data_IF_666341527802
#
_entry.id   IF_666341527802
#
_cell.length_a   1.000
_cell.length_b   1.000
_cell.length_c   1.000
_cell.angle_alpha   90.00
_cell.angle_beta   90.00
_cell.angle_gamma   90.00
#
_symmetry.space_group_name_H-M   'P 1'
#
loop_
_entity.id
_entity.type
_entity.pdbx_description
1 polymer ?
#
# COMPACT_ATOMS: atom_id res chain seq x y z
N UNK A 1 -28.28 -37.21 -39.02
CA UNK A 1 -28.28 -36.58 -38.49
C UNK A 1 -27.30 -35.83 -37.74
N UNK A 2 -26.81 -34.88 -38.08
CA UNK A 2 -26.06 -33.82 -37.40
C UNK A 2 -26.35 -32.70 -36.97
N UNK A 3 -26.55 -32.10 -35.52
CA UNK A 3 -27.25 -30.95 -34.77
C UNK A 3 -26.15 -29.75 -35.15
N UNK A 4 -26.89 -28.86 -35.73
CA UNK A 4 -26.45 -27.47 -36.45
C UNK A 4 -25.52 -26.46 -35.16
N UNK A 5 -25.14 -25.69 -35.45
CA UNK A 5 -24.45 -24.60 -34.96
C UNK A 5 -25.52 -23.40 -35.73
N UNK A 6 -25.58 -22.47 -34.57
CA UNK A 6 -26.36 -21.47 -34.67
C UNK A 6 -25.35 -19.89 -35.02
N UNK A 7 -26.17 -19.30 -36.08
CA UNK A 7 -25.86 -18.25 -37.01
C UNK A 7 -25.67 -16.65 -36.14
N UNK A 8 -24.89 -15.78 -36.49
CA UNK A 8 -24.75 -14.67 -36.09
C UNK A 8 -25.83 -13.24 -36.35
N UNK A 9 -26.36 -12.98 -35.33
CA UNK A 9 -27.53 -12.03 -35.80
C UNK A 9 -26.92 -10.33 -35.73
N UNK A 10 -27.37 -10.04 -36.54
CA UNK A 10 -26.97 -8.07 -36.51
C UNK A 10 -28.49 -6.96 -36.02
N UNK A 11 -27.86 -6.56 -34.75
CA UNK A 11 -29.29 -5.51 -34.71
C UNK A 11 -28.91 -4.66 -35.10
N UNK A 12 -29.74 -4.13 -36.13
CA UNK A 12 -30.27 -2.82 -36.49
C UNK A 12 -29.89 -1.48 -36.01
N UNK A 13 -29.80 -0.37 -36.47
CA UNK A 13 -29.40 0.87 -35.47
C UNK A 13 -31.38 1.18 -35.89
N UNK A 14 -31.76 1.91 -35.19
CA UNK A 14 -32.67 2.53 -35.35
C UNK A 14 -32.80 3.84 -35.13
N UNK A 15 -33.27 4.55 -36.77
CA UNK A 15 -33.13 5.71 -36.57
C UNK A 15 -34.68 6.37 -36.40
N UNK A 16 -34.21 7.65 -35.65
CA UNK A 16 -35.84 8.32 -35.10
C UNK A 16 -36.10 9.27 -35.86
N UNK A 17 -37.65 8.59 -36.05
CA UNK A 17 -38.82 9.28 -36.88
C UNK A 17 -39.55 10.35 -36.13
N UNK A 18 -39.61 11.67 -36.61
CA UNK A 18 -40.29 12.83 -35.87
C UNK A 18 -41.91 12.71 -36.18
N UNK A 19 -41.93 12.59 -34.50
CA UNK A 19 -43.78 12.72 -34.64
C UNK A 19 -43.93 13.95 -33.39
N UNK A 20 -44.50 15.01 -34.14
CA UNK A 20 -45.14 16.08 -34.18
C UNK A 20 -46.05 15.75 -32.46
N UNK A 21 -45.92 16.28 -30.69
CA UNK A 21 -46.74 16.67 -30.08
C UNK A 21 -47.29 17.89 -29.67
N UNK A 22 -48.66 18.23 -29.85
CA UNK A 22 -49.13 19.40 -29.25
C UNK A 22 -49.05 20.09 -28.25
N UNK A 23 -48.49 21.51 -28.42
CA UNK A 23 -48.39 22.05 -27.07
C UNK A 23 -49.68 22.17 -25.88
N UNK A 24 -50.00 21.59 -25.17
CA UNK A 24 -50.53 22.08 -23.73
C UNK A 24 -50.11 23.51 -23.29
N UNK A 25 -50.51 24.79 -23.29
CA UNK A 25 -50.37 25.84 -22.59
C UNK A 25 -50.58 26.05 -21.01
N UNK A 26 -50.88 24.93 -20.10
CA UNK A 26 -51.30 25.06 -18.38
C UNK A 26 -50.41 24.66 -17.82
N UNK A 27 -49.34 24.99 -17.40
CA UNK A 27 -48.65 25.01 -16.04
C UNK A 27 -48.07 26.08 -15.79
N UNK A 28 -47.85 26.80 -15.56
CA UNK A 28 -47.12 28.21 -15.71
C UNK A 28 -47.36 28.60 -13.82
N UNK A 29 -46.91 28.19 -12.98
CA UNK A 29 -46.83 28.30 -11.70
C UNK A 29 -47.11 26.90 -10.58
N UNK A 30 -46.21 26.38 -10.45
CA UNK A 30 -45.94 25.53 -9.45
C UNK A 30 -44.67 25.20 -9.13
N UNK A 31 -44.03 25.55 -7.16
CA UNK A 31 -42.57 25.45 -7.83
C UNK A 31 -42.29 23.63 -7.68
N UNK A 32 -41.23 23.41 -8.39
CA UNK A 32 -41.00 22.02 -8.63
C UNK A 32 -39.95 22.14 -8.10
N UNK A 33 -40.26 21.35 -6.48
CA UNK A 33 -39.21 20.64 -5.63
C UNK A 33 -38.11 20.11 -6.94
N UNK A 34 -36.92 19.90 -6.84
CA UNK A 34 -35.76 19.01 -7.72
C UNK A 34 -36.18 17.61 -7.58
N UNK A 35 -36.55 16.74 -8.47
CA UNK A 35 -36.47 15.63 -8.13
C UNK A 35 -35.45 15.17 -7.98
N UNK A 36 -35.48 14.69 -6.56
CA UNK A 36 -33.98 13.69 -6.33
C UNK A 36 -33.72 12.53 -7.39
N UNK A 37 -32.63 12.50 -8.48
CA UNK A 37 -32.31 11.27 -9.34
C UNK A 37 -32.61 10.12 -8.21
N UNK A 38 -33.37 9.13 -8.49
CA UNK A 38 -33.83 7.49 -7.83
C UNK A 38 -32.26 6.97 -8.02
N UNK A 39 -30.45 7.42 -8.04
CA UNK A 39 -29.77 6.44 -7.51
C UNK A 39 -28.89 7.52 -7.12
N UNK A 40 -29.09 9.11 -6.49
CA UNK A 40 -29.06 9.82 -5.57
C UNK A 40 -29.18 9.49 -4.30
N UNK A 41 -30.47 8.69 -3.68
CA UNK A 41 -31.13 8.87 -2.84
C UNK A 41 -30.67 7.56 -2.04
N UNK A 42 -29.66 6.79 -2.54
CA UNK A 42 -29.38 5.63 -1.98
C UNK A 42 -27.80 5.35 -1.12
N UNK A 43 -27.27 6.76 -1.37
CA UNK A 43 -26.11 7.21 -0.46
C UNK A 43 -26.58 8.48 0.53
N UNK A 44 -27.72 8.48 1.17
CA UNK A 44 -27.26 9.44 2.53
C UNK A 44 -25.95 9.09 3.62
N UNK A 45 -25.58 10.01 3.73
CA UNK A 45 -23.79 9.71 4.34
C UNK A 45 -24.32 8.94 5.69
N UNK A 46 -24.15 7.74 6.42
CA UNK A 46 -24.40 8.09 7.75
C UNK A 46 -23.98 8.97 8.77
N UNK A 47 -22.75 9.64 8.34
CA UNK A 47 -22.23 10.84 9.10
C UNK A 47 -21.99 11.93 7.63
N UNK A 48 -22.17 13.00 8.74
CA UNK A 48 -21.63 14.27 7.91
C UNK A 48 -20.26 14.48 8.31
N UNK A 49 -20.07 15.41 7.11
CA UNK A 49 -18.27 15.54 7.26
C UNK A 49 -18.08 16.87 8.10
N UNK A 50 -18.70 17.10 9.28
CA UNK A 50 -18.60 18.48 10.18
C UNK A 50 -18.57 17.79 11.26
N UNK A 51 -19.27 16.19 11.44
CA UNK A 51 -19.39 15.70 12.60
C UNK A 51 -18.61 13.86 12.70
N UNK A 52 -17.25 13.82 12.04
CA UNK A 52 -16.74 12.65 12.05
C UNK A 52 -16.25 12.18 13.45
N UNK A 53 -16.05 13.09 14.68
CA UNK A 53 -15.29 12.59 15.92
C UNK A 53 -16.33 11.94 16.60
N UNK A 54 -16.45 11.02 17.02
CA UNK A 54 -17.14 10.10 18.01
C UNK A 54 -16.23 9.60 18.80
N UNK A 55 -16.25 9.08 20.46
CA UNK A 55 -15.74 8.23 21.19
C UNK A 55 -16.07 7.02 20.60
N UNK A 56 -15.22 5.90 20.58
CA UNK A 56 -15.19 4.70 19.61
C UNK A 56 -15.67 4.05 20.20
N UNK A 57 -16.33 3.85 21.71
CA UNK A 57 -17.54 2.76 22.46
C UNK A 57 -19.06 3.62 21.79
N UNK A 58 -19.00 4.54 21.70
CA UNK A 58 -20.42 5.48 21.19
C UNK A 58 -20.22 5.62 19.51
N UNK A 59 -19.62 5.04 19.14
CA UNK A 59 -19.97 5.17 17.36
C UNK A 59 -21.07 4.88 17.01
N UNK A 60 -21.58 5.58 16.03
CA UNK A 60 -22.74 5.28 15.12
C UNK A 60 -22.50 3.71 14.39
N UNK A 61 -20.67 3.70 13.81
CA UNK A 61 -20.63 2.90 13.24
C UNK A 61 -20.27 1.77 14.23
N UNK A 62 -21.03 0.27 13.58
CA UNK A 62 -20.78 -0.81 14.44
C UNK A 62 -19.71 -1.11 14.57
N UNK A 63 -18.40 -1.69 13.36
CA UNK A 63 -17.45 -1.34 12.94
C UNK A 63 -16.41 -1.21 14.20
N UNK A 64 -16.65 0.71 14.36
CA UNK A 64 -15.82 1.03 15.17
C UNK A 64 -16.02 0.82 16.65
N UNK A 65 -17.16 0.40 16.84
CA UNK A 65 -17.37 -0.28 18.47
C UNK A 65 -16.68 -1.48 18.82
N UNK A 66 -16.75 -2.38 17.21
CA UNK A 66 -15.91 -3.27 17.73
C UNK A 66 -14.66 -3.70 18.04
N UNK A 67 -13.65 -2.42 17.27
CA UNK A 67 -12.45 -1.97 17.64
C UNK A 67 -12.25 -1.49 19.32
N UNK A 68 -13.23 -0.55 19.51
CA UNK A 68 -12.82 -0.45 20.84
C UNK A 68 -13.20 -1.60 22.08
N UNK A 69 -14.23 -1.96 21.72
CA UNK A 69 -13.98 -3.50 22.73
C UNK A 69 -13.12 -4.96 23.00
N UNK A 70 -12.58 -4.52 20.85
CA UNK A 70 -10.88 -5.70 21.13
C UNK A 70 -10.03 -4.98 22.00
N UNK A 71 -9.69 -3.02 21.90
CA UNK A 71 -8.63 -2.63 22.45
C UNK A 71 -9.18 -2.81 24.05
N UNK A 72 -10.49 -2.59 24.86
CA UNK A 72 -10.93 -2.82 25.92
C UNK A 72 -10.99 -4.38 26.35
N UNK A 73 -10.70 -4.96 25.51
CA UNK A 73 -10.35 -6.52 25.71
C UNK A 73 -9.20 -7.20 25.96
N UNK A 74 -8.20 -6.85 24.90
CA UNK A 74 -6.22 -6.82 24.98
C UNK A 74 -5.44 -6.01 25.05
N UNK A 75 -6.18 -4.16 25.31
CA UNK A 75 -4.93 -3.54 24.96
C UNK A 75 -4.65 -3.29 26.54
N UNK A 76 -3.36 -2.66 27.03
CA UNK A 76 -2.68 -2.18 28.12
C UNK A 76 -2.92 -0.95 28.35
N UNK A 77 -3.01 -0.34 29.76
CA UNK A 77 -3.06 0.65 30.28
C UNK A 77 -1.87 0.91 30.64
N UNK A 78 -1.13 2.24 30.10
CA UNK A 78 0.18 2.51 30.13
C UNK A 78 0.97 2.56 31.68
N UNK A 79 0.38 3.32 32.48
CA UNK A 79 0.73 3.62 34.10
C UNK A 79 0.67 2.64 34.20
N UNK A 80 -0.29 1.28 34.46
CA UNK A 80 -0.61 0.22 35.05
C UNK A 80 1.17 -0.98 34.39
N UNK A 81 1.53 -1.01 33.13
CA UNK A 81 2.63 -1.33 32.27
C UNK A 81 3.97 -0.42 33.17
N UNK A 82 3.88 0.19 33.41
CA UNK A 82 5.02 1.41 33.64
C UNK A 82 5.45 0.48 35.21
N UNK A 83 4.14 0.95 36.85
CA UNK A 83 4.13 -0.37 38.01
C UNK A 83 4.88 -1.23 37.42
N UNK A 84 4.43 -2.49 36.62
CA UNK A 84 4.63 -3.33 36.69
C UNK A 84 6.22 -3.25 36.36
N UNK A 85 7.21 -3.00 35.82
CA UNK A 85 8.21 -2.65 35.24
C UNK A 85 9.34 -2.23 36.41
N UNK A 86 8.93 -1.03 37.34
CA UNK A 86 9.32 -0.48 38.51
C UNK A 86 9.48 -2.02 39.43
N UNK A 87 8.43 -2.93 39.75
CA UNK A 87 8.35 -3.71 41.14
C UNK A 87 9.71 -4.89 40.33
N UNK A 88 9.33 -5.19 39.28
CA UNK A 88 10.42 -6.11 38.42
C UNK A 88 11.98 -5.91 38.80
N UNK A 89 12.43 -4.85 38.82
CA UNK A 89 13.99 -4.79 39.25
C UNK A 89 14.07 -4.84 40.70
N UNK A 90 13.46 -4.89 41.51
CA UNK A 90 13.76 -5.10 42.95
C UNK A 90 14.33 -6.67 43.79
N UNK A 91 15.40 -6.84 43.68
CA UNK A 91 15.81 -8.54 44.05
C UNK A 91 15.40 -8.25 45.83
N UNK A 92 13.95 -8.72 46.05
CA UNK A 92 13.74 -9.04 47.40
C UNK A 92 12.27 -10.35 47.42
N UNK A 93 13.28 -11.04 48.18
CA UNK A 93 11.96 -12.35 48.61
C UNK A 93 10.74 -12.05 48.94
N UNK A 94 10.18 -11.67 48.27
CA UNK A 94 8.18 -11.21 48.36
C UNK A 94 7.67 -11.60 47.20
N UNK A 95 7.03 -12.48 46.87
CA UNK A 95 6.09 -12.88 45.77
C UNK A 95 5.21 -11.37 45.65
N UNK A 96 5.61 -10.86 44.41
CA UNK A 96 4.39 -9.80 44.57
C UNK A 96 3.54 -10.66 43.89
N UNK A 97 2.30 -9.86 44.56
CA UNK A 97 1.01 -9.58 44.16
C UNK A 97 0.68 -9.11 42.74
N UNK A 98 0.38 -9.84 42.00
CA UNK A 98 0.67 -9.46 40.29
C UNK A 98 -0.79 -8.45 40.41
N UNK A 99 -0.08 -7.70 40.40
CA UNK A 99 -0.91 -6.38 40.12
C UNK A 99 -1.36 -6.48 38.72
N UNK A 100 -2.31 -6.67 38.55
CA UNK A 100 -3.02 -7.58 37.14
C UNK A 100 -3.02 -6.24 35.91
N UNK A 101 -2.28 -6.76 34.45
CA UNK A 101 -2.79 -5.57 33.55
C UNK A 101 -4.28 -5.13 33.69
N UNK A 102 -4.58 -3.68 33.66
CA UNK A 102 -6.08 -3.75 33.84
C UNK A 102 -6.47 -2.67 32.05
N UNK A 103 -7.67 -3.50 31.55
CA UNK A 103 -7.93 -3.18 30.36
C UNK A 103 -7.94 -1.87 30.21
N UNK A 104 -7.75 -1.31 29.20
CA UNK A 104 -8.29 0.16 29.28
C UNK A 104 -9.64 0.39 28.91
N UNK A 105 -10.33 0.88 29.73
CA UNK A 105 -11.78 1.24 29.66
C UNK A 105 -12.33 2.54 29.94
N UNK A 106 -11.62 3.88 30.26
CA UNK A 106 -11.54 5.11 29.96
C UNK A 106 -11.10 5.36 28.65
N UNK A 107 -11.98 6.07 28.04
CA UNK A 107 -11.92 6.80 26.72
C UNK A 107 -11.71 8.29 26.79
N UNK A 108 -10.56 8.58 26.26
CA UNK A 108 -10.08 10.30 25.94
C UNK A 108 -10.89 11.02 25.75
N UNK A 109 -11.15 12.19 26.22
CA UNK A 109 -12.27 12.62 25.45
C UNK A 109 -12.21 14.01 24.65
N UNK A 110 -10.71 13.80 23.90
CA UNK A 110 -9.94 14.34 22.80
C UNK A 110 -9.96 13.74 21.90
N UNK A 111 -9.64 12.21 21.76
CA UNK A 111 -9.16 11.38 20.78
C UNK A 111 -10.09 10.14 20.24
N UNK A 112 -10.84 9.95 21.50
CA UNK A 112 -11.57 9.32 21.40
C UNK A 112 -11.94 8.26 21.61
N UNK A 113 -9.72 7.37 21.96
CA UNK A 113 -9.56 6.08 22.15
C UNK A 113 -9.68 5.61 23.63
N UNK A 114 -9.87 4.32 24.11
CA UNK A 114 -9.60 3.64 24.95
C UNK A 114 -8.84 3.30 25.54
N UNK A 115 -7.75 4.32 26.28
CA UNK A 115 -6.30 4.57 26.51
C UNK A 115 -6.05 3.96 27.85
N UNK A 116 -6.82 4.11 29.09
CA UNK A 116 -6.01 4.18 30.39
C UNK A 116 -7.20 3.18 31.03
N UNK A 117 -7.51 2.67 31.73
CA UNK A 117 -7.91 1.54 32.85
C UNK A 117 -8.91 2.34 33.99
N UNK A 118 -8.74 3.75 34.04
CA UNK A 118 -9.17 4.52 34.83
C UNK A 118 -8.45 6.02 34.35
N UNK A 119 -9.60 6.87 34.99
CA UNK A 119 -9.67 8.71 34.49
C UNK A 119 -8.14 9.10 35.84
N UNK A 120 -8.24 8.47 36.63
CA UNK A 120 -7.00 9.05 37.64
C UNK A 120 -5.47 8.63 36.77
N UNK A 121 -5.42 6.87 36.26
CA UNK A 121 -4.33 6.62 35.45
C UNK A 121 -4.30 7.55 34.37
N UNK A 122 -5.34 7.69 33.66
CA UNK A 122 -5.22 8.89 32.58
C UNK A 122 -4.49 10.44 32.76
N UNK A 123 -5.09 10.88 33.81
CA UNK A 123 -4.23 12.02 34.49
C UNK A 123 -2.88 12.37 35.29
N UNK A 124 -2.41 10.37 35.61
CA UNK A 124 -0.82 10.15 36.03
C UNK A 124 -0.09 10.36 34.68
N UNK A 125 -0.70 10.27 33.18
CA UNK A 125 -0.39 9.77 31.94
C UNK A 125 -0.12 11.16 31.10
N UNK A 126 -0.92 12.16 31.72
CA UNK A 126 -1.55 13.23 30.59
C UNK A 126 -0.43 13.81 29.94
N UNK A 127 0.57 14.34 30.19
CA UNK A 127 1.77 14.85 29.30
C UNK A 127 2.24 13.94 28.45
N UNK A 128 2.61 12.69 28.86
CA UNK A 128 2.80 11.44 27.88
C UNK A 128 1.62 11.13 26.54
N UNK A 129 0.12 10.99 26.75
CA UNK A 129 -0.63 10.98 25.99
C UNK A 129 -1.03 11.87 25.03
N UNK A 130 -0.28 13.36 25.85
CA UNK A 130 -0.76 14.51 24.89
C UNK A 130 0.24 14.21 23.57
N UNK A 131 1.35 13.65 23.81
CA UNK A 131 2.18 13.34 22.61
C UNK A 131 1.73 12.69 21.17
N UNK A 132 0.67 11.86 21.97
CA UNK A 132 -0.23 10.69 20.97
C UNK A 132 -1.35 10.98 20.81
N UNK A 133 -1.80 11.71 21.59
CA UNK A 133 -3.52 11.97 21.39
C UNK A 133 -3.96 12.83 19.89
N UNK A 134 -3.41 13.59 19.50
CA UNK A 134 -3.59 13.80 18.48
C UNK A 134 -3.36 13.01 16.86
N UNK A 135 -2.82 12.30 16.92
CA UNK A 135 -2.64 11.23 16.19
C UNK A 135 -3.98 10.39 16.33
N UNK A 136 -3.90 10.15 17.42
CA UNK A 136 -5.48 9.01 17.77
C UNK A 136 -6.19 9.62 17.47
N UNK A 137 -6.74 10.97 17.50
CA UNK A 137 -7.77 11.70 16.62
C UNK A 137 -7.69 11.96 15.58
N UNK A 138 -6.97 11.54 14.65
CA UNK A 138 -6.66 11.99 13.52
C UNK A 138 -7.16 10.57 13.21
N UNK A 139 -6.75 8.89 13.43
CA UNK A 139 -7.46 7.74 13.33
C UNK A 139 -8.44 8.15 13.15
N UNK A 140 -9.15 8.65 14.56
CA UNK A 140 -10.25 7.73 14.48
C UNK A 140 -11.13 9.22 13.68
N UNK A 141 -10.89 9.95 13.44
CA UNK A 141 -11.68 10.92 12.32
C UNK A 141 -12.03 10.40 10.82
N UNK A 142 -10.62 9.71 10.77
CA UNK A 142 -10.27 8.83 9.15
C UNK A 142 -10.95 7.77 9.04
N UNK A 143 -11.09 6.98 10.21
CA UNK A 143 -11.97 5.72 10.14
C UNK A 143 -13.27 5.92 10.02
N UNK A 144 -13.96 6.75 10.78
CA UNK A 144 -15.24 7.31 10.54
C UNK A 144 -15.40 7.70 9.13
N UNK A 145 -14.84 8.30 8.36
CA UNK A 145 -14.35 9.73 7.29
C UNK A 145 -14.82 8.11 6.17
N UNK A 146 -13.93 7.28 6.37
CA UNK A 146 -13.86 5.65 5.27
C UNK A 146 -14.94 4.98 5.39
N UNK A 147 -15.88 4.91 6.25
CA UNK A 147 -16.95 4.22 7.06
C UNK A 147 -18.16 4.81 7.12
N UNK A 148 -18.05 6.90 6.53
CA UNK A 148 -19.40 7.36 6.80
C UNK A 148 -20.17 6.95 5.46
N UNK A 149 -20.36 6.37 4.48
CA UNK A 149 -20.34 6.08 3.44
C UNK A 149 -20.59 7.23 2.24
N UNK A 150 -20.36 8.37 2.67
CA UNK A 150 -19.95 9.45 1.53
C UNK A 150 -19.28 8.64 0.14
N UNK A 151 -19.44 9.47 -0.80
CA UNK A 151 -18.78 9.45 -2.01
C UNK A 151 -17.11 10.29 -1.92
N UNK A 152 -16.37 9.16 -2.32
CA UNK A 152 -14.53 9.69 -2.07
C UNK A 152 -14.33 9.94 -2.84
N UNK A 153 -14.47 11.28 -3.59
CA UNK A 153 -14.24 11.73 -4.89
C UNK A 153 -12.10 11.50 -4.63
N UNK A 154 -11.80 11.35 -3.90
CA UNK A 154 -10.33 11.41 -3.72
C UNK A 154 -9.58 9.76 -3.98
N UNK A 155 -10.37 8.86 -4.07
CA UNK A 155 -10.10 7.76 -5.04
C UNK A 155 -10.90 7.67 -6.52
N UNK A 156 -10.79 8.77 -7.14
CA UNK A 156 -11.31 9.04 -8.30
C UNK A 156 -10.02 9.24 -9.14
N UNK A 157 -8.96 8.34 -9.14
CA UNK A 157 -7.63 7.97 -9.89
C UNK A 157 -8.05 8.79 -11.36
N UNK A 158 -7.01 9.10 -12.09
CA UNK A 158 -6.90 9.72 -13.44
C UNK A 158 -6.37 8.76 -13.87
N UNK A 159 -6.64 8.82 -15.50
CA UNK A 159 -6.41 7.08 -16.16
C UNK A 159 -5.11 7.44 -17.18
N UNK A 160 -4.70 7.22 -18.45
CA UNK A 160 -3.15 7.43 -18.44
C UNK A 160 -3.60 8.88 -19.11
N UNK A 161 -2.19 9.24 -19.27
CA UNK A 161 -1.64 10.78 -19.41
C UNK A 161 -1.06 10.93 -21.26
N UNK A 162 -0.70 11.95 -21.52
CA UNK A 162 0.37 12.02 -22.61
C UNK A 162 1.23 11.82 -22.56
N UNK A 163 2.14 11.20 -23.39
CA UNK A 163 3.34 10.91 -23.48
C UNK A 163 4.56 12.26 -23.42
N UNK A 164 4.12 13.49 -23.37
CA UNK A 164 4.53 14.46 -23.53
C UNK A 164 4.73 15.15 -21.84
N UNK A 165 3.60 14.35 -21.11
CA UNK A 165 3.28 14.82 -20.04
C UNK A 165 4.54 14.61 -18.82
N UNK A 166 5.45 15.59 -18.16
CA UNK A 166 6.19 15.33 -18.00
C UNK A 166 5.81 15.05 -15.61
N UNK A 167 6.00 13.50 -15.66
CA UNK A 167 5.71 13.36 -13.98
C UNK A 167 6.91 13.63 -13.35
N UNK A 168 6.56 13.98 -12.11
CA UNK A 168 7.29 14.95 -10.86
C UNK A 168 6.72 13.91 -9.93
N UNK A 169 8.32 12.79 -9.33
CA UNK A 169 7.60 12.34 -8.16
C UNK A 169 8.54 12.87 -7.18
N UNK A 170 8.82 13.95 -6.83
CA UNK A 170 9.65 14.69 -5.85
C UNK A 170 8.62 14.12 -4.37
N UNK A 171 7.59 14.42 -4.21
CA UNK A 171 7.00 14.03 -3.38
C UNK A 171 5.33 13.78 -3.15
N UNK A 172 4.66 13.64 -2.94
CA UNK A 172 3.11 13.24 -3.08
C UNK A 172 2.86 14.71 -3.47
N UNK A 173 2.35 15.63 -3.20
CA UNK A 173 1.56 16.92 -4.01
C UNK A 173 2.15 17.06 -5.18
N UNK A 174 3.47 17.49 -5.56
CA UNK A 174 3.68 17.29 -7.11
C UNK A 174 3.35 16.15 -8.25
N UNK A 175 3.61 14.95 -7.39
CA UNK A 175 2.77 13.54 -7.84
C UNK A 175 1.72 13.58 -8.08
N UNK A 176 0.84 13.92 -7.34
CA UNK A 176 -0.63 13.82 -7.71
C UNK A 176 -1.14 15.28 -8.37
N UNK A 177 -0.56 16.03 -8.46
CA UNK A 177 -0.57 17.37 -9.03
C UNK A 177 -0.61 16.99 -11.12
N UNK A 178 1.02 16.58 -11.16
CA UNK A 178 1.28 16.33 -12.89
C UNK A 178 0.67 14.88 -12.91
N UNK A 179 0.50 14.19 -12.30
CA UNK A 179 -1.00 12.91 -12.78
C UNK A 179 -2.16 13.89 -12.74
N UNK A 180 -2.62 14.98 -12.42
CA UNK A 180 -4.18 14.76 -13.00
C UNK A 180 -4.71 14.31 -11.74
N UNK A 181 -4.39 14.07 -10.64
CA UNK A 181 -5.51 13.53 -9.60
C UNK A 181 -6.53 15.23 -9.24
N UNK A 182 -7.66 14.69 -8.75
CA UNK A 182 -8.34 16.02 -8.10
C UNK A 182 -7.93 16.38 -7.21
N UNK A 183 -7.90 17.66 -7.10
CA UNK A 183 -7.39 18.92 -6.26
C UNK A 183 -7.60 18.34 -4.73
N UNK A 184 -6.55 17.64 -4.10
CA UNK A 184 -6.96 17.52 -2.38
C UNK A 184 -7.01 18.33 -1.37
N UNK A 185 -8.50 18.68 -1.09
CA UNK A 185 -8.34 20.33 -0.48
C UNK A 185 -8.16 20.01 0.66
N UNK A 186 -7.72 18.51 1.59
CA UNK A 186 -7.77 18.52 3.20
C UNK A 186 -6.58 17.36 3.15
N UNK A 187 -5.56 17.56 4.51
CA UNK A 187 -5.12 16.64 5.16
C UNK A 187 -5.61 15.19 5.00
N UNK A 188 -6.58 15.19 5.22
CA UNK A 188 -7.38 13.72 5.21
C UNK A 188 -7.42 13.10 3.99
N UNK A 189 -7.60 13.67 2.78
CA UNK A 189 -7.93 13.37 1.44
C UNK A 189 -6.31 12.34 1.42
N UNK A 190 -5.56 13.32 1.60
CA UNK A 190 -3.84 13.30 1.43
C UNK A 190 -3.69 11.94 2.07
N UNK A 191 -4.07 11.74 2.99
CA UNK A 191 -3.74 10.12 3.78
C UNK A 191 -4.61 9.11 3.33
N UNK A 192 -6.23 9.04 2.71
CA UNK A 192 -6.55 8.04 2.43
C UNK A 192 -5.78 7.80 1.26
N UNK A 193 -5.60 8.90 0.03
CA UNK A 193 -4.92 8.66 -1.06
C UNK A 193 -3.70 8.12 -1.19
N UNK A 194 -2.81 8.72 -0.37
CA UNK A 194 -1.34 8.02 -0.01
C UNK A 194 -1.40 6.63 0.63
N UNK A 195 -2.05 6.23 1.50
CA UNK A 195 -2.74 4.77 2.39
C UNK A 195 -2.42 3.57 0.65
N UNK A 196 -3.57 3.94 0.20
CA UNK A 196 -3.81 2.81 -0.97
C UNK A 196 -2.75 2.80 -2.06
N UNK A 197 -2.02 4.21 -2.52
CA UNK A 197 -1.23 4.42 -3.36
C UNK A 197 0.08 4.18 -2.81
N UNK A 198 0.41 3.81 -1.84
CA UNK A 198 1.96 3.93 -1.48
C UNK A 198 2.84 2.68 -2.29
N UNK A 199 2.21 1.63 -1.98
CA UNK A 199 2.83 0.09 -2.95
C UNK A 199 3.31 0.43 -4.13
N UNK A 200 1.66 0.71 -4.99
CA UNK A 200 2.09 1.07 -6.66
C UNK A 200 3.24 2.07 -6.58
N UNK A 201 3.12 3.07 -6.08
CA UNK A 201 3.76 4.18 -6.32
C UNK A 201 5.19 3.78 -6.05
N UNK A 202 5.41 3.20 -4.46
CA UNK A 202 7.06 2.78 -4.59
C UNK A 202 7.59 2.49 -5.16
N UNK A 203 7.38 1.52 -5.99
CA UNK A 203 7.96 0.37 -6.95
C UNK A 203 7.63 1.32 -7.47
N UNK A 204 7.29 2.23 -8.49
CA UNK A 204 6.99 3.37 -9.53
C UNK A 204 8.19 4.28 -9.44
N UNK A 205 7.99 4.53 -8.45
CA UNK A 205 9.34 5.40 -7.61
C UNK A 205 11.06 5.59 -7.41
N UNK A 206 10.92 4.30 -7.57
CA UNK A 206 12.47 3.39 -7.44
C UNK A 206 12.65 3.09 -8.97
N UNK A 207 11.48 2.49 -9.64
CA UNK A 207 11.91 2.31 -10.70
C UNK A 207 12.33 3.06 -12.00
N UNK A 208 11.44 4.24 -12.15
CA UNK A 208 11.37 5.34 -12.89
C UNK A 208 12.25 6.44 -12.83
N UNK A 209 12.60 6.76 -14.13
CA UNK A 209 13.85 7.63 -14.97
C UNK A 209 13.94 8.86 -14.08
N UNK A 210 12.58 9.38 -13.61
CA UNK A 210 12.42 10.64 -12.25
C UNK A 210 12.22 10.28 -11.56
N UNK A 211 12.60 9.17 -10.59
CA UNK A 211 13.21 8.84 -9.19
C UNK A 211 13.55 10.01 -8.41
N UNK A 212 12.78 10.13 -6.76
CA UNK A 212 13.40 10.97 -6.28
C UNK A 212 14.93 10.41 -5.50
N UNK A 213 15.22 9.04 -5.92
CA UNK A 213 16.52 8.66 -5.15
C UNK A 213 17.88 8.84 -5.72
N UNK A 214 18.64 9.80 -5.48
CA UNK A 214 19.73 10.31 -5.94
C UNK A 214 20.99 9.58 -5.47
N UNK A 215 21.92 9.52 -6.30
CA UNK A 215 23.07 8.61 -6.52
C UNK A 215 24.00 9.91 -5.05
N UNK A 216 24.22 8.89 -4.25
CA UNK A 216 25.11 9.71 -3.19
C UNK A 216 24.83 9.59 -1.90
N UNK A 217 23.65 10.42 -1.97
CA UNK A 217 22.93 10.14 -1.36
C UNK A 217 22.08 9.00 -0.58
N UNK A 218 21.03 8.82 -1.40
CA UNK A 218 20.45 7.49 -1.25
C UNK A 218 20.73 6.40 -1.75
N UNK A 219 21.34 6.52 -3.09
CA UNK A 219 21.40 5.12 -4.15
C UNK A 219 22.47 5.53 -3.77
N UNK A 220 23.55 3.60 -3.82
CA UNK A 220 25.19 3.56 -4.01
C UNK A 220 25.24 3.24 -5.33
N UNK A 221 26.30 3.18 -5.60
CA UNK A 221 27.03 2.97 -6.77
C UNK A 221 26.57 1.90 -7.44
N UNK A 222 26.15 0.74 -7.12
CA UNK A 222 26.31 -0.80 -6.94
C UNK A 222 24.18 -0.27 -7.62
N UNK A 223 23.78 0.20 -6.63
CA UNK A 223 22.21 0.63 -6.71
C UNK A 223 22.18 1.65 -7.98
N UNK A 224 22.51 2.52 -8.45
CA UNK A 224 22.44 2.87 -10.14
C UNK A 224 22.82 2.04 -10.91
N UNK A 225 24.10 1.26 -10.63
CA UNK A 225 24.31 0.24 -11.99
C UNK A 225 22.85 -0.50 -12.00
N UNK A 226 22.59 -1.05 -10.90
CA UNK A 226 21.29 -1.95 -10.90
C UNK A 226 19.81 -1.69 -11.28
N UNK A 227 19.95 -0.37 -11.28
CA UNK A 227 18.48 0.57 -11.25
C UNK A 227 18.55 0.71 -12.72
N UNK A 228 20.02 1.56 -13.20
CA UNK A 228 20.25 2.05 -14.36
C UNK A 228 19.92 0.62 -15.73
N UNK A 229 19.80 -0.28 -15.47
CA UNK A 229 19.87 -1.51 -15.97
C UNK A 229 18.19 -1.73 -16.08
N UNK A 230 17.44 -2.11 -14.99
CA UNK A 230 15.98 -1.85 -15.06
C UNK A 230 15.45 -0.97 -15.70
N UNK A 231 15.94 0.63 -15.93
CA UNK A 231 15.12 1.82 -16.66
C UNK A 231 15.67 1.65 -17.56
N UNK A 232 17.13 1.16 -18.15
CA UNK A 232 16.89 1.17 -19.63
C UNK A 232 15.47 0.48 -20.41
N UNK A 233 15.22 -0.76 -19.84
CA UNK A 233 14.75 -1.36 -20.39
C UNK A 233 13.02 -0.88 -19.97
N UNK A 234 12.62 -0.31 -19.16
CA UNK A 234 11.33 -0.15 -18.77
C UNK A 234 11.21 1.86 -19.70
N UNK A 235 12.45 2.07 -20.54
CA UNK A 235 12.03 3.15 -21.14
C UNK A 235 13.20 2.98 -22.45
N UNK A 236 13.14 2.24 -23.62
CA UNK A 236 13.59 2.02 -24.78
C UNK A 236 13.75 3.49 -25.51
N UNK A 237 14.96 3.99 -25.63
CA UNK A 237 15.37 5.04 -26.64
C UNK A 237 14.12 4.89 -27.92
N UNK A 238 13.74 5.59 -27.98
CA UNK A 238 12.85 6.16 -29.13
C UNK A 238 14.12 6.42 -30.26
N UNK A 239 14.70 5.35 -31.05
CA UNK A 239 15.39 5.95 -32.32
C UNK A 239 14.85 6.81 -33.61
N UNK A 240 15.53 8.28 -33.62
CA UNK A 240 14.63 8.90 -34.48
C UNK A 240 14.60 8.24 -35.53
N UNK A 241 13.73 8.29 -36.40
CA UNK A 241 13.56 7.69 -38.09
C UNK A 241 13.19 6.67 -38.31
N UNK A 242 12.37 5.81 -37.23
CA UNK A 242 11.10 4.62 -37.39
C UNK A 242 10.04 4.90 -37.17
N UNK A 243 9.20 5.33 -38.07
CA UNK A 243 7.72 4.71 -38.16
C UNK A 243 6.84 4.15 -37.12
N UNK A 244 5.82 4.67 -35.94
CA UNK A 244 6.05 4.25 -35.08
C UNK A 244 4.79 3.43 -34.90
N UNK A 245 4.25 2.71 -36.01
CA UNK A 245 3.15 2.49 -36.10
C UNK A 245 3.11 0.51 -35.87
N UNK A 246 3.93 0.18 -36.50
CA UNK A 246 4.48 -1.52 -36.38
C UNK A 246 5.37 -2.11 -35.53
N UNK A 247 6.37 -1.66 -34.94
CA UNK A 247 7.24 -2.22 -33.96
C UNK A 247 7.04 -2.04 -32.75
N UNK A 248 6.52 -0.96 -32.16
CA UNK A 248 6.32 -1.08 -30.57
C UNK A 248 5.37 -1.91 -30.42
N UNK A 249 5.17 -3.06 -30.84
CA UNK A 249 4.41 -4.68 -30.37
C UNK A 249 5.57 -5.59 -30.35
N UNK A 250 6.62 -4.94 -31.12
CA UNK A 250 7.70 -6.25 -31.22
C UNK A 250 8.62 -5.63 -30.44
N UNK A 251 9.12 -4.68 -30.33
CA UNK A 251 9.95 -4.30 -29.12
C UNK A 251 9.69 -4.09 -27.37
N UNK A 252 7.93 -4.53 -27.57
CA UNK A 252 7.31 -4.96 -26.31
C UNK A 252 7.71 -6.46 -25.97
N UNK A 253 8.72 -7.12 -26.32
CA UNK A 253 9.49 -8.57 -26.27
C UNK A 253 9.34 -8.82 -24.77
N UNK A 254 10.00 -7.90 -23.79
CA UNK A 254 10.28 -8.55 -22.67
C UNK A 254 9.32 -7.75 -21.70
N UNK A 255 8.62 -8.54 -20.86
CA UNK A 255 7.21 -8.34 -19.95
C UNK A 255 8.46 -7.86 -18.44
N UNK A 256 8.64 -6.86 -18.00
CA UNK A 256 9.23 -6.74 -16.37
C UNK A 256 8.46 -7.38 -15.27
N UNK A 257 9.16 -8.06 -14.55
CA UNK A 257 7.91 -8.92 -13.90
C UNK A 257 8.92 -8.46 -12.20
N UNK A 258 7.82 -8.29 -11.40
CA UNK A 258 7.91 -7.40 -10.06
C UNK A 258 7.49 -8.49 -8.94
N UNK A 259 8.08 -8.91 -8.00
CA UNK A 259 8.07 -10.39 -7.15
C UNK A 259 7.59 -9.18 -5.37
N UNK A 260 6.43 -8.94 -4.93
CA UNK A 260 6.17 -9.06 -3.85
C UNK A 260 5.65 -10.03 -3.20
N UNK A 261 6.78 -10.10 -1.93
CA UNK A 261 7.32 -11.90 -1.07
C UNK A 261 6.16 -10.83 0.06
N UNK A 262 5.52 -12.45 0.77
CA UNK A 262 5.31 -11.58 2.02
C UNK A 262 3.55 -10.88 1.59
N UNK A 263 3.13 -10.88 0.54
CA UNK A 263 1.98 -10.39 0.30
C UNK A 263 0.78 -10.71 1.12
N UNK A 264 0.72 -9.16 1.82
CA UNK A 264 -1.02 -8.96 2.69
C UNK A 264 -1.70 -7.90 2.39
N UNK A 265 -1.84 -6.46 2.63
CA UNK A 265 -2.34 -5.97 2.29
C UNK A 265 -2.16 -5.66 0.55
N UNK A 266 -0.76 -5.64 0.12
CA UNK A 266 -0.59 -5.27 -1.15
C UNK A 266 -1.74 -6.40 -2.36
N UNK A 267 -2.19 -7.41 -2.04
CA UNK A 267 -2.13 -8.30 -2.84
C UNK A 267 -3.87 -8.13 -3.12
N UNK A 268 -4.27 -7.62 -1.52
CA UNK A 268 -5.98 -7.45 -2.01
C UNK A 268 -6.36 -5.73 -2.06
N UNK A 269 -5.15 -4.99 -2.68
CA UNK A 269 -5.40 -3.81 -3.13
C UNK A 269 -6.63 -3.65 -4.77
N UNK A 270 -7.73 -3.63 -5.19
CA UNK A 270 -8.15 -3.46 -6.05
C UNK A 270 -7.29 -3.45 -7.49
N UNK A 271 -7.04 -4.09 -8.85
CA UNK A 271 -6.56 -3.85 -9.76
C UNK A 271 -6.31 -2.28 -10.64
N UNK A 272 -7.47 -1.74 -10.16
CA UNK A 272 -7.69 -0.34 -10.83
C UNK A 272 -6.75 0.38 -10.02
N UNK A 273 -5.78 0.02 -9.17
CA UNK A 273 -4.81 1.17 -8.11
C UNK A 273 -3.40 0.69 -8.75
N UNK A 274 -3.27 -0.52 -8.66
CA UNK A 274 -1.74 -0.74 -9.18
C UNK A 274 -2.18 -0.44 -11.06
N UNK A 275 -2.88 0.03 -11.56
CA UNK A 275 -2.75 0.61 -12.77
C UNK A 275 -2.25 2.14 -12.75
N UNK A 276 -2.18 2.91 -11.96
CA UNK A 276 -1.40 3.93 -11.25
C UNK A 276 0.08 3.41 -11.35
N UNK A 277 0.76 2.41 -11.55
CA UNK A 277 2.04 1.86 -11.55
C UNK A 277 2.07 1.85 -12.90
N UNK A 278 1.10 1.03 -14.08
CA UNK A 278 1.52 1.19 -15.38
C UNK A 278 1.56 2.66 -16.32
N UNK A 279 0.36 3.16 -16.12
CA UNK A 279 0.68 4.79 -16.08
C UNK A 279 2.14 5.19 -16.29
N UNK A 280 2.89 5.26 -15.36
CA UNK A 280 4.36 5.55 -15.08
C UNK A 280 4.83 5.01 -16.49
N UNK A 281 4.75 3.80 -16.80
CA UNK A 281 5.40 3.39 -17.82
C UNK A 281 4.67 2.74 -19.39
N UNK A 282 4.14 3.63 -20.38
CA UNK A 282 3.14 3.78 -21.37
C UNK A 282 3.50 2.58 -21.85
N UNK A 283 4.67 2.07 -22.15
CA UNK A 283 5.54 1.01 -23.23
C UNK A 283 5.80 -0.04 -22.77
N UNK A 284 5.63 -0.30 -21.21
CA UNK A 284 5.96 -1.67 -20.83
C UNK A 284 5.01 -2.22 -20.13
N UNK A 285 4.84 -4.02 -20.32
CA UNK A 285 3.70 -4.76 -19.38
C UNK A 285 4.74 -5.32 -18.47
N UNK A 286 4.14 -5.54 -17.63
CA UNK A 286 4.27 -5.88 -16.24
C UNK A 286 3.66 -7.25 -15.68
N UNK A 287 3.94 -7.98 -15.26
CA UNK A 287 3.83 -9.17 -14.15
C UNK A 287 4.13 -8.95 -13.19
N UNK A 288 2.90 -8.77 -11.63
CA UNK A 288 3.24 -8.72 -10.78
C UNK A 288 2.76 -10.07 -10.00
N UNK A 289 3.47 -10.25 -9.39
CA UNK A 289 3.72 -11.90 -8.36
C UNK A 289 3.26 -11.32 -6.93
N UNK A 290 2.34 -11.66 -6.97
CA UNK A 290 1.95 -11.84 -5.49
C UNK A 290 2.37 -13.55 -4.77
N UNK A 291 3.43 -13.38 -3.69
CA UNK A 291 3.86 -14.56 -3.20
C UNK A 291 3.98 -13.88 -1.47
N UNK A 292 3.01 -15.30 -1.01
CA UNK A 292 2.97 -15.87 0.29
C UNK A 292 1.37 -16.02 1.03
N UNK A 293 1.72 -16.60 1.89
CA UNK A 293 0.45 -17.23 2.64
C UNK A 293 -1.07 -16.53 2.50
N UNK A 294 -1.17 -15.02 2.48
CA UNK A 294 -1.62 -14.19 2.46
C UNK A 294 -2.07 -13.33 0.98
N UNK A 295 -1.72 -14.18 0.17
CA UNK A 295 -1.39 -13.81 -1.51
C UNK A 295 -2.86 -13.90 -1.96
N UNK A 296 -3.97 -13.84 -1.72
CA UNK A 296 -5.46 -14.17 -2.55
C UNK A 296 -5.91 -13.07 -3.49
N UNK A 297 -6.59 -13.37 -4.39
CA UNK A 297 -6.96 -12.82 -4.83
C UNK A 297 -8.52 -12.14 -4.56
N UNK A 298 -8.09 -10.57 -5.15
CA UNK A 298 -9.40 -10.02 -4.82
C UNK A 298 -10.44 -10.26 -5.15
N UNK A 299 -11.95 -10.82 -4.22
CA UNK A 299 -13.07 -11.42 -5.40
C UNK A 299 -12.96 -13.10 -5.64
N UNK A 300 -11.97 -13.87 -5.04
CA UNK A 300 -12.00 -15.34 -4.98
C UNK A 300 -11.83 -16.12 -3.66
N UNK A 301 -12.66 -16.87 -3.72
CA UNK A 301 -12.53 -17.27 -2.17
C UNK A 301 -11.93 -18.83 -1.97
N UNK A 302 -11.32 -18.95 -3.50
CA UNK A 302 -10.63 -20.36 -4.03
C UNK A 302 -9.29 -19.81 -3.62
N UNK A 303 -8.69 -20.89 -2.71
CA UNK A 303 -7.30 -20.63 -2.42
C UNK A 303 -6.15 -21.53 -3.15
N UNK A 304 -6.71 -21.72 -4.21
CA UNK A 304 -5.76 -22.47 -5.11
C UNK A 304 -4.46 -21.78 -5.62
N UNK A 305 -3.40 -21.93 -5.67
CA UNK A 305 -2.35 -21.51 -6.27
C UNK A 305 -2.13 -21.27 -7.42
N UNK A 306 -1.51 -20.15 -7.94
CA UNK A 306 -1.41 -19.55 -9.23
C UNK A 306 -2.44 -19.14 -9.90
N UNK A 307 -3.11 -17.96 -9.49
CA UNK A 307 -4.14 -17.54 -9.82
C UNK A 307 -3.81 -16.86 -10.59
N UNK A 308 -4.16 -16.22 -11.58
CA UNK A 308 -4.05 -15.60 -13.05
C UNK A 308 -4.74 -14.56 -13.49
N UNK A 309 -4.86 -13.25 -12.91
CA UNK A 309 -5.81 -11.92 -13.26
C UNK A 309 -5.36 -11.02 -14.01
N UNK A 310 -5.38 -10.89 -15.76
CA UNK A 310 -5.47 -10.18 -16.32
C UNK A 310 -5.84 -8.34 -16.25
N UNK A 311 -5.23 -7.79 -16.37
CA UNK A 311 -5.71 -6.45 -16.78
C UNK A 311 -5.08 -5.57 -17.15
N UNK A 312 -5.66 -5.00 -18.19
CA UNK A 312 -4.94 -4.25 -19.37
C UNK A 312 -3.63 -4.21 -19.74
N UNK A 313 -2.36 -3.79 -18.94
CA UNK A 313 -1.22 -3.99 -19.77
C UNK A 313 -0.20 -4.62 -18.30
N UNK A 314 -1.27 -5.17 -17.04
CA UNK A 314 -0.82 -5.64 -16.06
C UNK A 314 -1.46 -7.42 -15.92
N UNK A 315 -0.55 -8.17 -15.67
CA UNK A 315 -0.91 -9.67 -15.50
C UNK A 315 -0.43 -9.59 -13.72
N UNK A 316 -1.59 -10.26 -12.96
CA UNK A 316 -1.32 -10.46 -11.94
C UNK A 316 -1.44 -11.59 -11.36
N UNK A 317 -0.34 -12.04 -10.54
CA UNK A 317 -0.03 -14.09 -10.13
C UNK A 317 -0.25 -13.69 -9.02
N UNK A 318 -1.22 -14.82 -8.32
CA UNK A 318 -1.15 -15.22 -6.98
C UNK A 318 -0.90 -16.47 -6.78
N UNK A 319 0.46 -16.36 -5.53
CA UNK A 319 1.16 -17.87 -5.60
C UNK A 319 0.48 -17.67 -3.37
N UNK A 320 0.35 -18.87 -3.25
CA UNK A 320 0.46 -18.59 -1.96
C UNK A 320 1.24 -19.74 -1.00
N UNK A 321 2.02 -20.10 -1.93
CA UNK A 321 2.94 -21.25 -1.01
C UNK A 321 3.93 -20.06 -0.78
N UNK A 322 5.12 -21.15 0.51
CA UNK A 322 6.01 -20.18 0.19
C UNK A 322 7.29 -20.07 -0.64
N UNK A 323 8.09 -18.94 -0.18
CA UNK A 323 8.62 -18.39 -1.87
C UNK A 323 10.19 -19.50 -1.86
N UNK A 324 10.01 -20.12 -0.94
CA UNK A 324 11.17 -21.24 -1.44
C UNK A 324 10.24 -22.64 -2.16
N UNK A 325 9.64 -22.54 -2.32
CA UNK A 325 8.51 -23.57 -3.16
C UNK A 325 8.38 -22.81 -4.56
N UNK A 326 7.73 -21.24 -4.59
CA UNK A 326 7.80 -20.62 -5.75
C UNK A 326 8.79 -20.34 -6.07
N UNK A 327 9.81 -20.19 -6.18
CA UNK A 327 11.37 -19.77 -6.37
C UNK A 327 11.78 -20.80 -7.70
N UNK A 328 11.75 -21.93 -7.71
CA UNK A 328 12.01 -23.38 -8.37
C UNK A 328 10.90 -22.92 -9.97
N UNK A 329 9.64 -22.55 -9.59
CA UNK A 329 8.96 -22.38 -10.30
C UNK A 329 8.58 -21.06 -11.09
N UNK A 330 9.24 -20.15 -10.75
CA UNK A 330 9.15 -18.80 -11.08
C UNK A 330 10.96 -18.64 -12.21
N UNK A 331 11.34 -19.09 -11.37
CA UNK A 331 12.99 -19.10 -12.21
C UNK A 331 12.76 -19.55 -14.39
N UNK A 332 13.44 -19.26 -15.07
CA UNK A 332 14.86 -18.28 -14.42
C UNK A 332 14.53 -16.75 -13.85
N UNK A 333 15.72 -16.48 -13.87
CA UNK A 333 15.31 -14.88 -12.75
C UNK A 333 16.97 -14.34 -13.87
N UNK A 334 15.89 -12.98 -14.29
CA UNK A 334 16.66 -12.47 -15.10
C UNK A 334 16.89 -10.96 -14.34
N UNK A 335 18.16 -10.28 -13.60
CA UNK A 335 18.02 -8.78 -12.94
C UNK A 335 18.21 -7.72 -14.02
N UNK A 336 17.78 -8.01 -15.28
CA UNK A 336 17.35 -6.99 -16.65
C UNK A 336 16.16 -6.62 -16.50
N UNK A 337 15.36 -7.55 -15.74
CA UNK A 337 13.33 -7.42 -16.13
C UNK A 337 12.76 -7.95 -14.89
N UNK A 338 13.87 -8.67 -13.47
CA UNK A 338 13.07 -8.80 -12.73
C UNK A 338 13.67 -8.31 -11.10
N UNK A 339 12.68 -7.90 -10.58
CA UNK A 339 12.35 -7.00 -9.41
C UNK A 339 11.87 -7.60 -8.36
N UNK A 340 12.45 -7.86 -6.94
CA UNK A 340 11.82 -7.99 -5.96
C UNK A 340 11.19 -6.81 -4.61
N UNK A 341 10.04 -6.96 -4.54
CA UNK A 341 9.13 -5.84 -3.21
C UNK A 341 9.61 -6.50 -2.03
N UNK A 342 10.10 -6.31 -0.63
CA UNK A 342 9.34 -6.52 0.50
C UNK A 342 8.64 -5.79 0.76
N UNK A 343 7.52 -5.64 1.44
CA UNK A 343 6.97 -4.55 2.02
C UNK A 343 6.43 -4.78 3.30
N UNK A 344 7.15 -4.17 4.12
CA UNK A 344 7.37 -4.34 5.63
C UNK A 344 7.59 -5.81 6.23
N UNK A 345 8.47 -6.85 5.99
CA UNK A 345 8.97 -7.67 5.84
C UNK A 345 8.99 -8.48 7.24
N UNK A 346 9.27 -7.54 8.39
CA UNK A 346 9.72 -7.72 9.70
C UNK A 346 10.81 -8.82 9.88
N UNK A 347 11.98 -8.85 9.33
CA UNK A 347 13.15 -9.50 9.26
C UNK A 347 13.65 -10.03 10.74
N UNK A 348 13.87 -9.27 11.30
CA UNK A 348 13.97 -9.18 12.32
C UNK A 348 13.04 -9.30 14.06
N UNK A 349 11.63 -9.40 13.60
CA UNK A 349 10.51 -9.86 14.30
C UNK A 349 10.49 -11.42 14.39
N UNK A 350 10.34 -11.48 15.79
CA UNK A 350 10.54 -12.35 16.60
C UNK A 350 9.55 -13.89 15.66
N UNK A 351 7.93 -13.18 15.08
CA UNK A 351 7.63 -14.36 14.71
C UNK A 351 7.78 -14.50 13.05
N UNK A 352 8.31 -13.67 12.27
CA UNK A 352 8.73 -13.85 10.95
C UNK A 352 10.02 -14.42 11.02
N UNK A 353 10.99 -13.96 11.46
CA UNK A 353 12.46 -14.01 11.80
C UNK A 353 13.06 -15.32 10.84
N UNK A 354 12.36 -16.50 11.69
CA UNK A 354 12.79 -17.71 11.09
C UNK A 354 12.23 -18.31 10.01
N UNK A 355 11.01 -17.23 9.34
CA UNK A 355 10.76 -17.82 8.15
C UNK A 355 11.37 -17.32 6.99
N UNK A 356 12.06 -16.03 7.16
CA UNK A 356 12.56 -15.28 6.46
C UNK A 356 14.86 -15.73 6.06
N UNK A 357 14.32 -16.40 7.16
CA UNK A 357 16.37 -17.37 6.96
C UNK A 357 16.58 -17.93 5.85
N UNK A 358 15.61 -19.12 5.29
CA UNK A 358 16.07 -19.75 4.27
C UNK A 358 15.59 -18.59 2.69
N UNK A 359 15.09 -18.04 2.77
CA UNK A 359 14.58 -16.98 2.04
C UNK A 359 15.35 -15.74 1.13
N UNK A 360 16.24 -15.29 2.21
CA UNK A 360 17.02 -14.42 1.74
C UNK A 360 18.09 -15.06 0.88
N UNK A 361 19.13 -16.16 1.46
CA UNK A 361 19.89 -16.66 0.50
C UNK A 361 19.56 -16.81 -1.13
N UNK A 362 18.46 -17.51 -1.12
CA UNK A 362 17.32 -17.85 -2.34
C UNK A 362 17.59 -16.21 -3.50
N UNK A 363 16.97 -15.28 -2.69
CA UNK A 363 16.89 -13.81 -2.94
C UNK A 363 18.56 -13.81 -3.61
N UNK A 364 19.14 -13.04 -2.42
CA UNK A 364 20.31 -12.91 -3.11
C UNK A 364 21.16 -14.09 -3.95
N UNK A 365 20.53 -14.67 -4.71
CA UNK A 365 21.49 -15.73 -5.86
C UNK A 365 20.67 -15.03 -6.74
N UNK A 366 19.23 -14.85 -6.89
CA UNK A 366 19.17 -14.04 -8.15
C UNK A 366 20.00 -13.26 -9.00
N UNK A 367 20.85 -12.37 -8.00
CA UNK A 367 21.20 -11.55 -8.16
C UNK A 367 20.37 -10.42 -8.67
N UNK A 368 18.87 -10.60 -8.48
CA UNK A 368 17.95 -9.16 -8.91
C UNK A 368 17.71 -8.19 -7.52
N UNK A 369 17.82 -6.81 -8.00
CA UNK A 369 17.48 -5.65 -7.18
C UNK A 369 16.52 -6.36 -6.04
N UNK A 370 16.54 -5.94 -4.54
CA UNK A 370 15.30 -6.41 -3.69
C UNK A 370 15.54 -5.38 -2.94
N UNK A 371 14.10 -4.93 -2.74
CA UNK A 371 13.83 -3.26 -2.50
C UNK A 371 12.93 -3.95 -1.03
N UNK A 372 13.12 -3.54 -0.03
CA UNK A 372 12.61 -3.75 1.80
C UNK A 372 11.73 -2.21 2.05
N UNK A 373 10.63 -2.13 2.72
CA UNK A 373 10.02 -1.06 2.98
C UNK A 373 9.89 -1.41 4.87
N UNK A 374 9.26 -0.60 6.05
CA UNK A 374 9.13 -0.41 7.00
C UNK A 374 8.12 0.41 7.55
N UNK A 375 7.48 0.08 8.93
CA UNK A 375 6.59 0.77 9.32
C UNK A 375 6.67 1.96 10.09
N UNK A 376 8.04 1.80 10.80
CA UNK A 376 8.70 3.04 11.27
C UNK A 376 10.16 2.88 11.06
N UNK A 377 11.09 4.02 11.66
CA UNK A 377 12.60 4.05 11.55
C UNK A 377 13.16 3.04 12.11
N UNK A 378 12.78 2.14 13.31
CA UNK A 378 13.39 1.27 14.64
C UNK A 378 13.07 0.14 13.71
N UNK A 379 11.95 -0.10 13.56
CA UNK A 379 11.62 -1.50 12.53
C UNK A 379 12.66 -1.85 11.40
N UNK A 380 12.51 -0.33 10.55
CA UNK A 380 13.50 -0.18 9.48
C UNK A 380 14.96 -0.73 9.94
N UNK A 381 15.86 -0.39 11.25
CA UNK A 381 17.15 -0.35 11.50
C UNK A 381 17.42 -1.76 11.84
N UNK A 382 16.23 -1.91 12.75
CA UNK A 382 16.52 -3.67 13.02
C UNK A 382 16.26 -4.81 12.08
N UNK A 383 15.69 -4.29 10.64
CA UNK A 383 15.49 -5.02 9.78
C UNK A 383 16.83 -5.30 9.08
N UNK A 384 17.37 -3.87 9.01
CA UNK A 384 19.26 -3.65 8.11
C UNK A 384 20.00 -4.57 9.02
N UNK A 385 19.53 -4.07 10.63
CA UNK A 385 20.69 -4.66 11.20
C UNK A 385 20.82 -6.39 11.21
N UNK A 386 19.62 -6.96 11.47
CA UNK A 386 19.25 -8.34 11.26
C UNK A 386 20.04 -9.09 9.81
N UNK A 387 20.15 -8.11 8.70
CA UNK A 387 20.93 -8.75 7.49
C UNK A 387 22.57 -8.11 7.55
N UNK A 388 22.58 -7.28 8.10
CA UNK A 388 24.13 -7.11 8.72
C UNK A 388 24.54 -8.27 9.44
N UNK A 389 24.35 -8.63 10.54
CA UNK A 389 24.61 -9.40 10.96
C UNK A 389 24.60 -10.82 10.78
N UNK A 390 23.82 -11.17 10.12
CA UNK A 390 23.88 -12.40 8.97
C UNK A 390 25.02 -12.88 8.71
N UNK A 391 25.79 -11.96 7.74
CA UNK A 391 27.18 -11.82 7.27
C UNK A 391 26.90 -12.13 5.76
N UNK A 392 25.79 -12.45 4.98
CA UNK A 392 25.54 -12.64 3.50
C UNK A 392 26.59 -11.80 2.73
N UNK A 393 26.68 -12.44 2.18
CA UNK A 393 27.28 -11.98 0.96
C UNK A 393 25.84 -10.81 -0.41
N UNK A 394 26.14 -10.22 0.01
CA UNK A 394 25.51 -8.64 -0.43
C UNK A 394 26.05 -7.31 -0.85
N UNK A 395 25.33 -6.44 -2.00
CA UNK A 395 25.58 -5.19 -1.95
C UNK A 395 24.90 -4.12 -1.93
N UNK A 396 24.58 -3.58 -0.94
CA UNK A 396 23.72 -2.24 -0.58
C UNK A 396 23.45 -1.23 -2.00
N UNK A 397 22.21 -1.55 -2.60
CA UNK A 397 21.70 -0.66 -3.60
C UNK A 397 20.85 0.33 -3.19
N UNK A 398 20.73 1.12 -1.80
CA UNK A 398 19.58 1.73 -1.06
C UNK A 398 20.14 1.69 0.24
N UNK A 399 20.92 3.14 0.72
CA UNK A 399 20.12 3.08 2.64
C UNK A 399 19.59 3.40 2.68
N UNK A 400 19.21 2.35 4.20
CA UNK A 400 17.66 3.05 4.81
C UNK A 400 17.40 4.51 4.69
N UNK A 401 16.89 4.36 4.36
CA UNK A 401 15.90 6.02 4.67
C UNK A 401 14.67 6.11 4.51
N UNK A 402 13.48 7.21 4.77
CA UNK A 402 12.51 7.47 4.63
C UNK A 402 11.95 7.72 2.96
N UNK A 403 10.82 6.59 2.97
CA UNK A 403 10.02 6.66 1.79
C UNK A 403 9.65 7.97 1.13
N UNK A 404 9.89 8.25 0.10
CA UNK A 404 9.47 9.63 -0.38
C UNK A 404 7.67 9.33 -0.48
N UNK A 405 7.48 8.46 -1.01
CA UNK A 405 5.63 7.66 -1.02
C UNK A 405 5.08 6.87 0.28
N UNK A 406 5.61 7.00 1.15
CA UNK A 406 5.21 6.79 2.32
C UNK A 406 3.61 6.76 2.42
N UNK A 407 2.96 5.72 3.14
CA UNK A 407 1.53 6.39 3.26
C UNK A 407 1.54 7.68 4.53
N UNK A 408 0.78 8.72 4.39
CA UNK A 408 0.77 9.46 5.71
C UNK A 408 -0.20 9.36 6.24
N UNK A 409 -1.41 8.43 5.88
CA UNK A 409 -2.25 7.67 7.50
C UNK A 409 -1.21 7.11 8.24
N UNK A 410 -1.80 7.21 9.62
CA UNK A 410 -1.35 6.71 11.01
C UNK A 410 -2.28 5.10 10.87
N UNK A 411 -1.50 4.18 11.50
CA UNK A 411 -2.74 3.10 11.96
C UNK A 411 -1.99 3.07 13.37
N UNK A 412 -2.89 2.55 14.62
CA UNK A 412 -2.40 2.09 15.72
C UNK A 412 -2.32 0.68 16.16
N UNK A 413 -1.20 0.22 16.81
CA UNK A 413 -1.64 -0.74 17.47
C UNK A 413 -2.34 -1.21 18.55
N UNK A 414 -3.35 -2.23 18.32
CA UNK A 414 -5.08 -2.23 19.10
C UNK A 414 -4.16 -2.96 20.25
N UNK A 415 -3.33 -3.72 20.72
CA UNK A 415 -2.74 -4.29 22.11
C UNK A 415 -2.03 -3.30 22.60
N UNK A 416 -1.29 -2.10 22.12
CA UNK A 416 -0.87 -0.51 23.19
C UNK A 416 -1.21 0.43 21.65
N UNK A 417 -2.17 1.42 22.10
CA UNK A 417 -2.75 2.87 21.48
C UNK A 417 -1.81 3.55 21.55
N UNK A 418 -0.46 3.44 22.06
CA UNK A 418 1.05 4.36 22.48
C UNK A 418 1.69 4.57 20.98
N UNK A 419 1.84 3.14 20.38
CA UNK A 419 2.36 2.71 19.27
C UNK A 419 1.45 3.12 17.66
N UNK A 420 1.81 3.76 16.99
CA UNK A 420 1.12 4.44 15.87
C UNK A 420 2.45 3.39 14.88
N UNK A 421 2.14 3.18 13.81
CA UNK A 421 2.63 3.10 12.52
C UNK A 421 2.57 3.59 11.24
N UNK A 422 3.49 4.32 10.20
CA UNK A 422 3.03 4.51 9.23
C UNK A 422 3.19 3.34 7.81
N UNK A 423 2.48 2.82 7.11
CA UNK A 423 2.78 1.86 5.99
C UNK A 423 3.87 2.28 5.37
N UNK A 424 4.88 1.66 4.70
CA UNK A 424 5.83 1.77 4.20
C UNK A 424 6.51 3.60 4.14
N UNK A 425 6.84 3.38 5.71
CA UNK A 425 7.54 4.42 6.03
C UNK A 425 8.95 4.83 5.61
N UNK A 426 10.02 3.54 5.26
CA UNK A 426 11.27 3.45 5.06
C UNK A 426 11.45 2.87 4.01
N UNK A 427 12.61 3.03 3.67
CA UNK A 427 12.92 2.07 2.01
C UNK A 427 14.22 2.06 2.42
N UNK A 428 14.81 0.61 1.70
CA UNK A 428 16.32 0.24 1.80
C UNK A 428 16.14 -0.84 0.67
N UNK A 429 17.39 -1.02 -0.05
CA UNK A 429 17.96 -2.00 -0.57
C UNK A 429 19.12 -2.56 -1.05
N UNK A 430 19.04 -3.72 -1.59
CA UNK A 430 20.12 -4.66 -1.31
C UNK A 430 19.85 -5.39 -2.81
N UNK A 431 21.04 -6.43 -3.15
CA UNK A 431 20.82 -7.13 -4.00
C UNK A 431 22.22 -8.13 -3.52
N UNK A 432 22.34 -9.69 -4.10
CA UNK A 432 23.72 -10.81 -3.91
C UNK A 432 24.79 -9.47 -4.77
N UNK A 433 26.05 -9.75 -4.33
CA UNK A 433 27.14 -10.05 -5.07
C UNK A 433 27.44 -10.60 -6.27
N UNK A 434 27.66 -9.42 -7.59
CA UNK A 434 28.15 -10.40 -8.46
C UNK A 434 29.80 -10.24 -8.64
N UNK A 435 30.44 -11.43 -8.55
CA UNK A 435 31.88 -11.51 -8.99
C UNK A 435 32.07 -10.45 -10.33
N UNK A 436 32.90 -9.53 -9.98
CA UNK A 436 33.50 -8.81 -11.38
C UNK A 436 34.54 -10.13 -11.92
N UNK A 437 34.54 -9.90 -12.88
CA UNK A 437 35.36 -11.14 -13.80
C UNK A 437 36.48 -10.01 -13.72
N UNK A 438 37.75 -10.48 -12.81
CA UNK A 438 39.07 -10.13 -12.72
C UNK A 438 39.57 -10.37 -14.16
N UNK A 439 40.00 -9.15 -14.98
CA UNK A 439 40.70 -9.32 -16.14
C UNK A 439 42.17 -10.31 -15.64
N UNK A 440 42.58 -11.42 -16.38
CA UNK A 440 43.91 -11.84 -16.17
C UNK A 440 44.99 -11.31 -15.66
N UNK A 441 45.82 -11.12 -15.08
CA UNK A 441 46.16 -10.60 -14.76
C UNK A 441 47.71 -11.56 -16.04
N UNK A 442 47.80 -10.88 -17.25
CA UNK A 442 48.87 -11.31 -18.12
C UNK A 442 50.95 -11.37 -17.60
#
# INVERSE_FOLDING_TARGET
MPKTAPSLAIVAINTATNGRRSLSLKSFFSPRKPKKDAFTSQFEPVLEQANLFHPLSKSPIPAVRQKAEWISKHGSCAVCKDQEHEHGHKHGEHKPEQKKRKAPTYECPDCGYPTHCSEEHYQMDKDRHKHICGILREINEDEHDLRSGRRMKEFEFPGAQHRDEAINLSNWDTFLYTRGFLSMNSERSMRHVSHVLTYPITIGSVLHQSSPYRLGKDLTVEGLKSLAALRHTLHPAVIPGITQSQDLRTIATHTVRIFCLGARAESHLPPHIYMQLAYLFPTTAFQIHFVGPDAIPPHTKSKDPHQHVHYEQITFIYDNSRYETYHAEAGPFNPYYDVFFLFSPGLAHPATKDMWKPTIPLLLDTKCAIFGTGFDEQDVMNDVNEIENAGYEMDWLMKPRENVFRSLKHEVNLTDVRQSAQCNWGIWGIRGRRYDVRPAEE
#
